data_IF_633228826980
#
_entry.id   IF_633228826980
#
_cell.length_a   1.000
_cell.length_b   1.000
_cell.length_c   1.000
_cell.angle_alpha   90.00
_cell.angle_beta   90.00
_cell.angle_gamma   90.00
#
_symmetry.space_group_name_H-M   'P 1'
#
loop_
_entity.id
_entity.type
_entity.pdbx_description
1 polymer ?
#
# COMPACT_ATOMS: atom_id res chain seq x y z
N UNK A 1 -16.56 -40.28 22.65
CA UNK A 1 -16.96 -39.21 21.72
C UNK A 1 -16.81 -38.21 21.80
N UNK A 2 -15.56 -37.99 21.34
CA UNK A 2 -15.32 -36.36 20.99
C UNK A 2 -15.48 -36.00 19.62
N UNK A 3 -16.58 -34.48 19.86
CA UNK A 3 -17.11 -33.79 18.83
C UNK A 3 -15.58 -33.22 18.52
N UNK A 4 -15.29 -32.92 17.37
CA UNK A 4 -14.69 -32.04 16.37
C UNK A 4 -15.20 -30.60 16.25
N UNK A 5 -14.11 -29.91 16.46
CA UNK A 5 -14.48 -28.29 16.32
C UNK A 5 -14.73 -27.64 15.03
N UNK A 6 -14.98 -28.84 14.03
CA UNK A 6 -15.26 -28.68 12.62
C UNK A 6 -17.15 -28.68 12.48
N UNK A 7 -17.50 -28.72 13.70
CA UNK A 7 -18.97 -29.41 13.45
C UNK A 7 -19.75 -28.38 13.91
N UNK A 8 -18.95 -26.75 13.96
CA UNK A 8 -19.71 -25.71 14.62
C UNK A 8 -19.94 -24.28 13.62
N UNK A 9 -19.76 -24.40 12.38
CA UNK A 9 -19.41 -23.33 11.67
C UNK A 9 -20.15 -24.06 10.58
N UNK A 10 -21.47 -24.35 10.49
CA UNK A 10 -22.53 -24.65 9.33
C UNK A 10 -24.17 -24.57 9.92
N UNK A 11 -24.34 -23.13 10.12
CA UNK A 11 -25.78 -22.88 10.05
C UNK A 11 -25.78 -21.19 10.65
N UNK A 12 -25.57 -20.44 9.73
CA UNK A 12 -26.99 -19.08 9.77
C UNK A 12 -26.99 -18.50 8.28
N UNK A 13 -28.51 -18.91 7.78
CA UNK A 13 -28.86 -18.51 6.91
C UNK A 13 -29.47 -16.86 6.77
N UNK A 14 -29.44 -16.03 5.69
CA UNK A 14 -30.45 -15.10 4.67
C UNK A 14 -31.06 -14.10 5.46
N UNK A 15 -30.63 -12.78 4.93
CA UNK A 15 -31.47 -12.05 4.66
C UNK A 15 -31.55 -11.09 3.86
N UNK A 16 -32.35 -11.40 2.42
CA UNK A 16 -32.14 -10.26 1.52
C UNK A 16 -32.54 -9.07 1.50
N UNK A 17 -31.96 -7.78 1.19
CA UNK A 17 -32.78 -6.43 1.48
C UNK A 17 -32.90 -5.92 -0.58
N UNK A 18 -33.86 -6.16 -0.77
CA UNK A 18 -34.81 -5.59 -1.87
C UNK A 18 -34.92 -4.29 -2.05
N UNK A 19 -34.62 -3.31 -2.96
CA UNK A 19 -34.90 -1.77 -3.67
C UNK A 19 -35.07 -0.45 -2.90
N UNK A 20 -34.41 0.09 -3.27
CA UNK A 20 -35.51 1.45 -3.45
C UNK A 20 -34.53 1.84 -4.44
N UNK A 21 -34.73 2.45 -5.99
CA UNK A 21 -34.22 3.28 -6.71
C UNK A 21 -34.84 4.60 -6.34
N UNK A 22 -34.01 5.28 -6.29
CA UNK A 22 -34.22 7.13 -6.38
C UNK A 22 -33.59 7.63 -7.14
N UNK A 23 -33.46 7.86 -8.53
CA UNK A 23 -33.57 8.99 -9.71
C UNK A 23 -33.05 10.31 -8.89
N UNK A 24 -32.57 11.19 -8.11
CA UNK A 24 -32.23 12.55 -8.03
C UNK A 24 -31.28 13.30 -9.06
N UNK A 25 -31.99 14.12 -9.85
CA UNK A 25 -31.21 15.12 -10.66
C UNK A 25 -30.22 15.73 -10.48
N UNK A 26 -29.00 16.69 -11.26
CA UNK A 26 -27.99 17.15 -11.35
C UNK A 26 -28.65 18.50 -10.46
N UNK A 27 -27.65 19.10 -9.60
CA UNK A 27 -27.52 20.47 -9.43
C UNK A 27 -26.14 20.40 -9.30
N UNK A 28 -25.86 21.63 -10.75
CA UNK A 28 -24.50 21.81 -11.12
C UNK A 28 -24.33 22.76 -9.79
N UNK A 29 -23.13 22.28 -8.60
CA UNK A 29 -22.82 23.72 -7.57
C UNK A 29 -21.51 24.17 -7.76
N UNK A 30 -20.90 25.38 -8.33
CA UNK A 30 -19.73 25.82 -7.76
C UNK A 30 -18.39 25.35 -7.40
N UNK A 31 -17.98 25.55 -8.46
CA UNK A 31 -16.26 25.55 -7.92
C UNK A 31 -15.63 25.66 -6.85
N UNK A 32 -15.42 24.65 -6.09
CA UNK A 32 -14.71 24.84 -4.91
C UNK A 32 -13.28 25.12 -5.48
N UNK A 33 -12.40 25.80 -5.39
CA UNK A 33 -10.93 26.22 -5.58
C UNK A 33 -10.09 25.21 -3.95
N UNK A 34 -10.35 24.39 -4.44
CA UNK A 34 -8.92 23.34 -3.48
C UNK A 34 -8.32 23.50 -4.55
N UNK A 35 -6.86 24.26 -3.62
CA UNK A 35 -5.71 24.25 -4.73
C UNK A 35 -5.36 23.17 -4.88
N UNK A 36 -5.27 22.97 -5.82
CA UNK A 36 -4.70 21.57 -6.23
C UNK A 36 -3.00 21.30 -5.76
N UNK A 37 -2.45 20.82 -4.49
CA UNK A 37 -1.37 20.66 -4.16
C UNK A 37 -0.73 19.81 -5.54
N UNK A 38 0.53 20.55 -6.68
CA UNK A 38 0.81 19.51 -7.22
C UNK A 38 1.28 18.22 -6.98
N UNK A 39 0.80 17.02 -7.62
CA UNK A 39 0.71 15.78 -7.23
C UNK A 39 2.11 16.34 -8.58
N UNK A 40 3.52 15.72 -7.80
CA UNK A 40 4.81 16.30 -8.48
C UNK A 40 4.56 14.94 -9.29
N UNK A 41 4.85 15.34 -10.55
CA UNK A 41 5.20 14.18 -11.60
C UNK A 41 6.62 13.62 -11.51
N UNK A 42 6.17 12.10 -11.03
CA UNK A 42 7.05 11.50 -10.85
C UNK A 42 7.07 10.18 -11.24
N UNK A 43 6.30 10.86 -12.61
CA UNK A 43 6.31 9.35 -14.33
C UNK A 43 7.52 10.21 -14.73
N UNK A 44 8.97 9.25 -14.63
CA UNK A 44 9.32 9.10 -15.22
C UNK A 44 11.14 10.31 -14.32
N UNK A 45 10.81 10.86 -13.55
CA UNK A 45 12.11 11.15 -12.60
C UNK A 45 13.39 9.90 -12.81
N UNK A 46 14.45 10.51 -13.07
CA UNK A 46 15.85 9.64 -13.34
C UNK A 46 16.00 8.83 -12.22
N UNK A 47 16.26 7.94 -12.59
CA UNK A 47 16.75 6.60 -11.89
C UNK A 47 17.88 7.14 -10.69
N UNK A 48 17.27 8.10 -9.71
CA UNK A 48 17.86 8.65 -9.00
C UNK A 48 17.71 8.61 -7.83
N UNK A 49 18.03 7.53 -6.74
CA UNK A 49 17.49 7.07 -5.23
C UNK A 49 16.83 8.15 -4.47
N UNK A 50 15.73 8.06 -3.92
CA UNK A 50 15.21 9.16 -2.81
C UNK A 50 15.24 9.13 -1.35
N UNK A 51 15.54 10.63 -0.48
CA UNK A 51 15.60 10.09 0.66
C UNK A 51 14.75 10.88 1.32
N UNK A 52 14.17 10.72 2.24
CA UNK A 52 13.07 11.21 2.80
C UNK A 52 13.33 11.23 4.52
N UNK A 53 12.86 12.08 5.27
CA UNK A 53 11.88 11.75 6.66
C UNK A 53 10.95 11.51 6.97
N UNK A 54 9.54 11.12 7.24
CA UNK A 54 8.89 10.64 6.90
C UNK A 54 7.90 10.25 8.61
N UNK A 55 7.63 10.70 9.25
CA UNK A 55 7.22 10.68 10.93
C UNK A 55 8.07 10.06 11.60
N UNK A 56 9.10 11.12 11.72
CA UNK A 56 10.25 10.93 12.36
C UNK A 56 11.23 9.65 11.98
N UNK A 57 10.87 8.61 10.80
CA UNK A 57 11.31 7.99 9.96
C UNK A 57 12.42 8.29 8.80
N UNK A 58 13.50 7.64 8.75
CA UNK A 58 14.22 7.38 7.48
C UNK A 58 13.64 6.56 6.56
N UNK A 59 12.90 7.61 5.57
CA UNK A 59 12.94 6.23 4.25
C UNK A 59 14.12 6.58 2.97
N UNK A 60 14.25 5.50 2.72
CA UNK A 60 15.39 5.47 1.50
C UNK A 60 14.79 4.47 0.27
N UNK A 61 14.52 5.04 -1.07
CA UNK A 61 14.45 4.09 -1.74
C UNK A 61 15.67 4.19 -2.78
N UNK A 62 16.42 2.81 -3.19
CA UNK A 62 17.44 3.13 -4.05
C UNK A 62 17.22 2.98 -5.45
N UNK A 63 17.53 3.52 -6.17
CA UNK A 63 17.78 3.52 -7.63
C UNK A 63 17.70 2.18 -8.48
N UNK A 64 17.75 1.75 -9.16
CA UNK A 64 17.08 0.59 -10.24
C UNK A 64 19.18 0.23 -10.18
N UNK A 65 19.86 0.88 -10.64
CA UNK A 65 21.00 0.89 -10.91
C UNK A 65 21.85 0.23 -9.90
N UNK A 66 21.20 0.53 -8.69
CA UNK A 66 22.14 -0.20 -7.06
C UNK A 66 21.08 -1.08 -6.94
N UNK A 67 20.53 -2.05 -7.78
CA UNK A 67 19.43 -2.81 -7.79
C UNK A 67 18.16 -2.82 -7.00
N UNK A 68 17.91 -1.64 -6.84
CA UNK A 68 16.40 -0.47 -5.86
C UNK A 68 16.48 -1.43 -4.64
N UNK A 69 15.03 -0.90 -4.65
CA UNK A 69 14.66 -1.54 -2.84
C UNK A 69 14.45 -0.42 -2.34
N UNK A 70 13.95 -0.89 -1.10
CA UNK A 70 13.55 0.27 0.00
C UNK A 70 13.74 -0.08 1.55
N UNK A 71 14.34 1.30 2.08
CA UNK A 71 14.32 0.77 3.32
C UNK A 71 13.64 1.60 4.33
N UNK A 72 13.77 1.34 5.56
CA UNK A 72 13.86 2.37 6.89
C UNK A 72 14.41 2.22 7.93
N UNK A 73 14.89 3.39 8.19
CA UNK A 73 15.77 3.45 9.49
C UNK A 73 17.10 2.29 8.84
N UNK A 74 17.22 1.94 7.41
CA UNK A 74 18.22 1.58 7.38
C UNK A 74 18.14 0.09 7.16
N UNK A 75 16.35 -0.70 7.72
CA UNK A 75 16.16 -1.89 7.80
C UNK A 75 15.59 -1.66 6.20
N UNK A 76 15.83 -2.88 5.60
CA UNK A 76 14.84 -3.42 4.96
C UNK A 76 13.41 -3.97 4.65
N UNK A 77 12.42 -3.18 3.82
CA UNK A 77 11.13 -3.06 3.79
C UNK A 77 10.73 -3.84 2.05
N UNK A 78 10.68 -5.48 2.61
CA UNK A 78 9.82 -6.05 0.84
C UNK A 78 9.46 -5.83 0.44
N UNK A 79 8.91 -5.27 -0.98
CA UNK A 79 7.58 -4.93 -1.80
C UNK A 79 7.68 -6.27 -2.88
N UNK A 80 6.55 -6.07 -3.30
CA UNK A 80 5.70 -6.65 -4.21
C UNK A 80 5.63 -5.89 -5.42
N UNK A 81 6.04 -5.88 -6.42
CA UNK A 81 5.29 -5.25 -7.99
C UNK A 81 4.75 -6.33 -8.65
N UNK A 82 3.30 -5.53 -8.59
CA UNK A 82 2.30 -6.72 -9.40
C UNK A 82 2.18 -5.47 -10.65
N UNK A 83 2.43 -4.53 -11.53
CA UNK A 83 2.20 -4.10 -12.24
C UNK A 83 3.09 -2.85 -11.89
N UNK A 84 3.14 -1.94 -13.68
CA UNK A 84 3.54 -0.60 -13.44
C UNK A 84 3.74 0.18 -11.85
N UNK A 85 2.55 0.60 -11.70
CA UNK A 85 2.30 1.54 -10.60
C UNK A 85 1.37 0.86 -9.70
N UNK A 86 1.93 -0.48 -9.22
CA UNK A 86 1.52 -1.74 -8.32
C UNK A 86 2.30 -2.79 -7.56
N UNK A 87 2.66 -1.62 -6.29
CA UNK A 87 3.17 -2.29 -5.06
C UNK A 87 2.31 -2.08 -3.90
N UNK A 88 2.96 -3.20 -3.34
CA UNK A 88 2.74 -4.11 -2.22
C UNK A 88 3.64 -4.46 -1.06
N UNK A 89 3.58 -3.90 0.29
CA UNK A 89 4.68 -4.20 1.21
C UNK A 89 4.41 -5.30 2.04
N UNK A 90 5.31 -6.10 2.75
CA UNK A 90 5.41 -6.67 3.80
C UNK A 90 4.43 -6.06 4.93
N UNK A 91 4.39 -5.12 5.43
CA UNK A 91 3.42 -4.96 6.05
C UNK A 91 2.01 -4.46 6.28
N UNK A 92 1.98 -3.85 4.61
CA UNK A 92 0.79 -3.53 4.19
C UNK A 92 0.17 -4.48 3.04
N UNK A 93 0.42 -5.46 3.01
CA UNK A 93 0.08 -6.98 1.56
C UNK A 93 -1.07 -6.69 1.37
N UNK A 94 -2.50 -6.44 1.68
CA UNK A 94 -3.50 -5.88 0.83
C UNK A 94 -4.08 -5.19 -0.10
N UNK A 95 -3.03 -4.56 0.01
CA UNK A 95 -3.45 -2.33 -0.36
C UNK A 95 -2.34 -2.06 -1.52
N UNK A 96 -2.60 -1.74 -2.44
CA UNK A 96 -1.80 -1.56 -3.65
C UNK A 96 -1.41 0.58 -3.33
N UNK A 97 -0.22 0.24 -3.71
CA UNK A 97 0.63 1.88 -3.49
C UNK A 97 0.76 1.92 -5.27
N UNK A 98 0.87 3.32 -5.56
CA UNK A 98 1.03 3.74 -6.94
C UNK A 98 2.51 3.81 -6.83
N UNK A 99 3.59 4.00 -5.68
CA UNK A 99 4.88 4.02 -5.75
C UNK A 99 5.32 3.34 -4.56
N UNK A 100 6.97 2.91 -4.52
CA UNK A 100 7.56 1.80 -3.66
C UNK A 100 7.43 3.19 -2.48
N UNK A 101 7.60 4.33 -2.61
CA UNK A 101 7.92 5.80 -1.93
C UNK A 101 6.65 5.54 -0.91
N UNK A 102 5.31 5.39 -1.56
CA UNK A 102 3.65 5.58 -1.03
C UNK A 102 3.65 4.21 -0.34
N UNK A 103 4.03 3.14 -0.89
CA UNK A 103 4.46 1.50 0.12
C UNK A 103 4.91 1.94 1.65
N UNK A 104 6.35 2.64 1.10
CA UNK A 104 6.92 2.96 2.38
C UNK A 104 6.68 3.62 3.32
N UNK A 105 5.82 4.73 2.94
CA UNK A 105 4.83 5.44 4.00
C UNK A 105 3.81 5.20 4.97
N UNK A 106 3.29 4.35 4.09
CA UNK A 106 2.07 3.27 5.09
C UNK A 106 2.60 2.39 5.77
N UNK A 107 3.87 1.69 5.34
CA UNK A 107 4.76 0.74 6.41
C UNK A 107 4.91 1.50 7.72
N UNK A 108 5.61 2.55 7.70
CA UNK A 108 5.88 3.74 8.76
C UNK A 108 4.80 4.02 9.34
N UNK A 109 3.36 4.08 8.47
CA UNK A 109 1.93 4.27 9.44
C UNK A 109 1.88 3.00 10.58
N UNK A 110 1.95 2.08 9.48
CA UNK A 110 1.53 0.75 10.42
C UNK A 110 2.39 0.40 11.47
N UNK A 111 3.91 0.56 11.21
CA UNK A 111 4.82 0.51 11.87
C UNK A 111 4.55 0.53 13.61
N UNK A 112 3.58 2.31 13.69
CA UNK A 112 3.04 3.29 14.64
C UNK A 112 4.38 3.29 15.47
N UNK A 113 5.38 3.37 14.96
CA UNK A 113 7.20 3.33 15.77
C UNK A 113 7.60 2.14 16.07
N UNK A 114 7.19 1.57 16.08
CA UNK A 114 7.95 -0.02 16.02
C UNK A 114 9.04 0.07 15.45
N UNK A 115 10.17 -0.96 15.38
CA UNK A 115 11.31 -1.47 15.03
C UNK A 115 10.57 -2.29 13.44
N UNK A 116 11.05 -1.86 12.33
CA UNK A 116 11.09 -3.03 11.39
C UNK A 116 11.85 -4.42 11.30
N UNK A 117 11.27 -5.67 11.10
CA UNK A 117 12.28 -6.72 11.94
C UNK A 117 12.97 -6.91 10.48
N UNK A 118 14.18 -7.89 10.30
CA UNK A 118 14.43 -8.76 9.10
C UNK A 118 13.53 -9.49 8.67
N UNK A 119 13.42 -9.20 6.75
CA UNK A 119 12.41 -10.20 6.05
C UNK A 119 13.61 -11.24 5.50
N UNK A 120 13.25 -12.60 5.37
CA UNK A 120 14.00 -13.36 4.81
C UNK A 120 14.43 -12.72 3.22
N UNK A 121 13.50 -12.27 2.60
CA UNK A 121 13.26 -11.50 1.09
C UNK A 121 14.25 -10.20 1.13
N UNK A 122 14.61 -10.18 2.04
CA UNK A 122 15.94 -8.22 1.97
C UNK A 122 14.84 -7.38 1.14
N UNK A 123 16.13 -6.43 0.81
CA UNK A 123 15.46 -5.17 0.57
C UNK A 123 15.07 -5.30 -1.10
N UNK A 124 15.29 -6.48 -1.79
CA UNK A 124 15.13 -6.26 -3.52
C UNK A 124 13.22 -6.12 -3.55
N UNK A 125 12.67 -5.88 -4.74
CA UNK A 125 11.37 -5.30 -4.74
C UNK A 125 11.17 -6.94 -5.65
N UNK A 126 10.31 -7.54 -5.07
CA UNK A 126 9.76 -9.00 -5.76
C UNK A 126 9.06 -8.47 -7.38
N UNK A 127 9.03 -9.18 -8.42
CA UNK A 127 8.35 -8.90 -9.55
C UNK A 127 7.36 -9.72 -9.63
N UNK A 128 6.22 -9.52 -9.17
CA UNK A 128 4.71 -10.99 -9.73
C UNK A 128 4.32 -10.70 -11.38
N UNK A 129 4.70 -11.71 -12.17
CA UNK A 129 4.54 -12.12 -13.30
C UNK A 129 2.66 -12.39 -13.45
N UNK A 130 2.10 -11.63 -13.95
CA UNK A 130 0.58 -11.60 -13.65
C UNK A 130 -0.01 -13.05 -15.13
#
# INVERSE_FOLDING_TARGET
MSMDRRDVVKLTAGAAFVAAAGAVPFATGAAGDTAQEPAAAAAGAADTGHTERYQGRTIRVAPASEGGGVTIDGRPLHLMKFGEHAYLSSMCHYEMAPTPLHAARRAVEELRGAALLPSPHGSHITVVDA
#
